data_IF_702533058204
#
_entry.id   IF_702533058204
#
_cell.length_a   1.000
_cell.length_b   1.000
_cell.length_c   1.000
_cell.angle_alpha   90.00
_cell.angle_beta   90.00
_cell.angle_gamma   90.00
#
_symmetry.space_group_name_H-M   'P 1'
#
loop_
_entity.id
_entity.type
_entity.pdbx_description
1 polymer ?
#
# COMPACT_ATOMS: atom_id res chain seq x y z
N UNK A 1 10.74 -14.66 -18.51
CA UNK A 1 11.37 -14.79 -17.63
C UNK A 1 11.28 -13.74 -16.82
N UNK A 2 11.78 -13.84 -15.39
CA UNK A 2 10.78 -12.93 -14.34
C UNK A 2 11.95 -11.54 -14.48
N UNK A 3 11.79 -10.19 -14.93
CA UNK A 3 12.63 -9.12 -14.72
C UNK A 3 12.75 -8.93 -13.48
N UNK A 4 14.73 -8.49 -13.30
CA UNK A 4 14.67 -7.97 -12.01
C UNK A 4 14.51 -6.74 -11.43
N UNK A 5 13.64 -6.36 -10.02
CA UNK A 5 12.98 -5.35 -9.77
C UNK A 5 13.11 -5.03 -8.40
N UNK A 6 13.11 -4.01 -7.52
CA UNK A 6 13.26 -3.66 -6.42
C UNK A 6 12.40 -2.46 -5.84
N UNK A 7 11.68 -2.09 -5.21
CA UNK A 7 11.51 -0.65 -4.78
C UNK A 7 11.57 -0.25 -3.25
N UNK A 8 12.17 0.78 -2.99
CA UNK A 8 12.20 0.91 -1.42
C UNK A 8 11.60 2.33 -1.24
N UNK A 9 10.85 2.64 -0.13
CA UNK A 9 10.14 3.53 0.65
C UNK A 9 9.36 3.29 1.43
N UNK A 10 8.89 4.70 1.85
CA UNK A 10 7.74 4.92 2.62
C UNK A 10 6.53 4.14 1.82
N UNK A 11 5.65 3.81 2.44
CA UNK A 11 4.48 2.65 1.88
C UNK A 11 3.15 3.35 3.13
N UNK A 12 1.29 3.48 2.50
CA UNK A 12 0.66 3.32 3.34
C UNK A 12 -0.10 1.65 3.29
N UNK A 13 -1.34 1.68 4.09
CA UNK A 13 -2.18 0.63 3.93
C UNK A 13 -3.37 0.81 5.16
N UNK A 14 -4.03 1.37 4.55
CA UNK A 14 -5.23 1.73 4.95
C UNK A 14 -6.77 1.30 4.71
N UNK A 15 -7.71 0.73 5.72
CA UNK A 15 -8.66 0.03 5.26
C UNK A 15 -9.68 0.65 6.28
N UNK A 16 -11.12 0.84 5.64
CA UNK A 16 -12.34 1.19 6.32
C UNK A 16 -12.57 0.15 7.33
N UNK A 17 -12.13 -0.96 7.88
CA UNK A 17 -12.09 -1.98 9.14
C UNK A 17 -11.38 -1.68 10.28
N UNK A 18 -11.78 -2.56 11.33
CA UNK A 18 -11.48 -1.93 12.71
C UNK A 18 -9.58 -2.11 12.89
N UNK A 19 -8.68 -1.49 13.51
CA UNK A 19 -7.59 -1.12 13.93
C UNK A 19 -7.03 -2.79 13.47
N UNK A 20 -5.76 -2.96 12.76
CA UNK A 20 -5.15 -4.88 12.91
C UNK A 20 -5.79 -5.38 11.37
N UNK A 21 -6.58 -4.80 10.74
CA UNK A 21 -7.31 -5.78 9.58
C UNK A 21 -7.49 -7.05 10.03
N UNK A 22 -8.43 -7.78 9.97
CA UNK A 22 -9.64 -9.06 10.41
C UNK A 22 -8.80 -9.48 8.76
N UNK A 23 -8.87 -9.04 7.75
CA UNK A 23 -8.43 -10.20 6.85
C UNK A 23 -7.31 -10.40 6.44
N UNK A 24 -5.98 -9.78 7.45
CA UNK A 24 -4.73 -10.07 7.61
C UNK A 24 -4.81 -12.24 8.48
N UNK A 25 -5.62 -11.87 9.17
CA UNK A 25 -5.57 -13.05 9.88
C UNK A 25 -6.82 -14.54 9.82
N UNK A 26 -7.53 -14.01 8.20
CA UNK A 26 -9.19 -14.90 7.48
C UNK A 26 -9.83 -14.32 8.13
N UNK A 27 -10.01 -13.53 8.66
CA UNK A 27 -11.48 -13.48 9.39
C UNK A 27 -12.35 -12.40 8.54
N UNK A 28 -13.25 -11.94 8.70
CA UNK A 28 -14.11 -11.24 7.87
C UNK A 28 -14.27 -9.58 8.12
N UNK A 29 -14.54 -8.88 7.46
CA UNK A 29 -14.54 -7.32 7.39
C UNK A 29 -15.50 -7.03 7.97
N UNK A 30 -14.98 -5.68 9.42
CA UNK A 30 -15.64 -4.93 10.36
C UNK A 30 -17.34 -4.42 9.61
N UNK A 31 -17.21 -4.15 8.52
CA UNK A 31 -18.68 -3.63 7.67
C UNK A 31 -19.03 -4.38 6.73
N UNK A 32 -19.02 -5.96 6.67
CA UNK A 32 -19.51 -6.93 5.80
C UNK A 32 -19.21 -6.64 4.37
N UNK A 33 -18.49 -5.38 4.28
CA UNK A 33 -17.61 -5.44 2.98
C UNK A 33 -16.06 -4.93 3.28
N UNK A 34 -15.03 -4.66 2.41
CA UNK A 34 -13.64 -4.32 2.44
C UNK A 34 -13.07 -3.19 1.32
N UNK A 35 -13.16 -1.93 1.94
CA UNK A 35 -12.57 -0.82 1.07
C UNK A 35 -11.26 -0.47 1.50
N UNK A 36 -9.80 -0.62 0.66
CA UNK A 36 -8.48 -0.90 1.19
C UNK A 36 -8.07 0.58 0.29
N UNK A 37 -6.45 0.80 0.48
CA UNK A 37 -6.22 1.35 -0.09
C UNK A 37 -4.77 0.89 0.48
N UNK A 38 -3.97 0.90 -0.99
CA UNK A 38 -2.08 0.82 -0.38
C UNK A 38 -1.39 1.82 -1.41
N UNK A 39 -0.42 2.58 -0.92
CA UNK A 39 0.36 3.77 -1.72
C UNK A 39 1.75 3.60 -1.38
N UNK A 40 2.43 3.50 -2.16
CA UNK A 40 4.08 4.11 -1.77
C UNK A 40 4.95 4.61 -2.64
N UNK A 41 5.44 5.82 -2.53
CA UNK A 41 6.71 6.66 -2.52
C UNK A 41 7.78 5.77 -2.60
N UNK A 42 8.11 5.68 -4.06
CA UNK A 42 9.49 5.18 -3.95
C UNK A 42 10.72 6.05 -4.03
N UNK A 43 11.26 5.99 -2.96
CA UNK A 43 12.70 6.70 -3.00
C UNK A 43 13.66 6.14 -3.06
N UNK A 44 13.56 4.95 -4.14
CA UNK A 44 14.94 4.01 -4.92
C UNK A 44 14.13 2.67 -5.66
N UNK A 45 14.01 2.78 -6.67
CA UNK A 45 13.91 1.74 -7.00
C UNK A 45 14.14 1.22 -8.96
N UNK A 46 13.85 0.14 -9.14
CA UNK A 46 14.32 -0.01 -10.76
C UNK A 46 13.59 -1.05 -10.94
N UNK A 47 13.09 -1.57 -12.55
CA UNK A 47 12.78 -2.33 -13.60
C UNK A 47 13.67 -2.47 -14.64
N UNK A 48 14.47 -3.33 -14.59
CA UNK A 48 15.64 -3.59 -15.15
C UNK A 48 16.32 -2.53 -15.47
N UNK A 49 16.09 -2.17 -16.51
CA UNK A 49 17.05 -0.68 -16.41
C UNK A 49 16.46 0.80 -16.70
N UNK A 50 14.90 0.84 -16.24
CA UNK A 50 13.92 1.43 -16.01
C UNK A 50 14.20 1.99 -14.66
N UNK A 51 14.39 3.51 -14.55
CA UNK A 51 14.54 4.03 -13.07
C UNK A 51 12.88 4.03 -12.91
N UNK A 52 12.74 3.73 -11.47
CA UNK A 52 11.26 3.95 -10.57
C UNK A 52 11.52 5.28 -9.26
N UNK A 53 12.56 5.77 -9.38
CA UNK A 53 13.02 6.71 -8.42
C UNK A 53 11.87 7.98 -8.41
N UNK A 54 11.70 8.62 -7.10
CA UNK A 54 10.83 9.25 -7.04
C UNK A 54 9.07 9.79 -7.42
N UNK A 55 8.93 8.03 -8.23
CA UNK A 55 7.53 8.06 -8.91
C UNK A 55 6.61 7.12 -7.29
N UNK A 56 5.52 7.59 -7.29
CA UNK A 56 4.54 7.14 -6.51
C UNK A 56 3.45 6.07 -7.48
N UNK A 57 3.60 4.85 -6.64
CA UNK A 57 1.74 4.27 -6.93
C UNK A 57 1.09 4.20 -5.63
N UNK A 58 -0.01 3.80 -6.33
CA UNK A 58 -1.20 3.14 -5.75
C UNK A 58 -1.79 1.96 -5.80
N UNK A 59 -2.97 1.31 -5.11
CA UNK A 59 -3.85 0.71 -5.67
C UNK A 59 -5.18 0.80 -4.55
N UNK A 60 -6.42 0.59 -5.44
CA UNK A 60 -7.35 0.58 -3.97
C UNK A 60 -8.42 -0.53 -4.22
N UNK A 61 -8.72 -1.12 -3.60
CA UNK A 61 -9.25 -2.31 -3.63
C UNK A 61 -10.81 -2.22 -3.09
N UNK A 62 -11.37 -3.20 -3.61
CA UNK A 62 -13.02 -3.31 -3.09
C UNK A 62 -13.30 -5.07 -2.80
N UNK A 63 -14.01 -5.41 -1.75
CA UNK A 63 -14.55 -6.71 -1.71
C UNK A 63 -15.45 -6.68 -1.18
N UNK A 64 -16.74 -7.24 -1.65
CA UNK A 64 -17.63 -7.16 -0.97
C UNK A 64 -18.07 -8.15 0.54
N UNK A 65 -16.89 -8.98 0.87
CA UNK A 65 -17.05 -9.62 2.27
C UNK A 65 -15.83 -10.16 2.60
N UNK A 66 -15.17 -10.99 2.33
CA UNK A 66 -13.85 -11.53 3.10
C UNK A 66 -12.81 -11.31 2.11
N UNK A 67 -11.78 -10.67 1.94
CA UNK A 67 -10.50 -10.65 0.62
C UNK A 67 -10.66 -12.57 0.16
N UNK A 68 -10.37 -13.29 1.63
CA UNK A 68 -9.86 -15.04 0.60
C UNK A 68 -10.91 -15.30 0.08
N UNK A 69 -12.05 -15.22 -0.45
CA UNK A 69 -13.33 -15.83 -0.98
C UNK A 69 -12.90 -14.73 -2.34
N UNK A 70 -12.11 -13.88 -2.91
CA UNK A 70 -11.79 -13.15 -4.09
C UNK A 70 -13.38 -12.17 -4.49
N UNK A 71 -13.23 -12.28 -5.49
CA UNK A 71 -14.48 -11.47 -6.12
C UNK A 71 -14.13 -9.66 -5.78
N UNK A 72 -12.93 -8.93 -6.07
CA UNK A 72 -12.40 -8.34 -5.33
C UNK A 72 -12.31 -7.92 -6.57
N UNK A 73 -12.22 -6.13 -6.31
CA UNK A 73 -11.96 -4.94 -7.29
C UNK A 73 -10.70 -4.49 -7.27
N UNK A 74 -9.83 -3.78 -8.05
CA UNK A 74 -8.64 -3.24 -8.19
C UNK A 74 -8.37 -2.26 -8.64
N UNK A 75 -8.44 -0.90 -8.65
CA UNK A 75 -8.08 0.24 -9.71
C UNK A 75 -6.32 0.59 -9.20
N UNK A 76 -5.61 0.10 -10.27
CA UNK A 76 -3.93 0.43 -10.08
C UNK A 76 -3.81 2.32 -10.27
N UNK A 77 -2.79 3.02 -9.51
CA UNK A 77 -3.11 4.18 -9.85
C UNK A 77 -1.94 4.44 -9.96
N UNK A 78 -1.11 5.49 -11.09
CA UNK A 78 0.54 5.86 -10.96
C UNK A 78 0.00 7.10 -10.82
N UNK A 79 1.74 7.94 -10.60
CA UNK A 79 2.02 8.96 -10.88
C UNK A 79 2.09 9.30 -12.08
N UNK A 80 1.37 10.83 -12.69
CA UNK A 80 1.16 11.46 -14.21
C UNK A 80 2.57 11.48 -14.12
N UNK A 81 3.46 11.85 -13.50
CA UNK A 81 4.79 11.98 -14.06
C UNK A 81 5.44 10.74 -14.93
N UNK A 82 4.76 9.65 -14.34
CA UNK A 82 5.82 8.52 -14.69
C UNK A 82 5.79 8.24 -16.71
N UNK A 83 6.53 7.90 -17.15
CA UNK A 83 6.39 8.23 -18.81
C UNK A 83 6.05 6.55 -19.21
N UNK A 84 5.98 6.02 -20.44
CA UNK A 84 5.60 5.25 -20.84
C UNK A 84 5.95 3.77 -20.44
N UNK A 85 7.74 3.73 -20.58
CA UNK A 85 8.26 2.66 -19.83
C UNK A 85 8.32 2.28 -18.27
N UNK A 86 8.12 3.66 -17.53
CA UNK A 86 7.70 3.23 -16.39
C UNK A 86 6.40 2.96 -16.23
N UNK A 87 5.06 3.45 -16.22
CA UNK A 87 3.73 2.91 -16.23
C UNK A 87 3.70 1.68 -16.31
N UNK A 88 4.37 1.06 -17.87
CA UNK A 88 4.54 -0.33 -18.37
C UNK A 88 5.19 -1.09 -17.13
N UNK A 89 6.28 -0.72 -16.62
CA UNK A 89 7.35 -1.12 -15.81
C UNK A 89 6.14 -1.57 -14.42
N UNK A 90 5.60 -0.71 -13.95
CA UNK A 90 4.72 -0.28 -12.56
C UNK A 90 3.77 -1.36 -12.31
N UNK A 91 2.89 -1.43 -14.24
CA UNK A 91 1.97 -1.95 -14.35
C UNK A 91 2.20 -3.84 -14.17
N UNK A 92 3.39 -4.26 -14.43
CA UNK A 92 3.72 -5.76 -14.64
C UNK A 92 4.39 -5.83 -13.43
N UNK A 93 4.93 -5.15 -12.47
CA UNK A 93 4.76 -5.38 -11.02
C UNK A 93 3.69 -5.49 -9.99
N UNK A 94 2.86 -4.65 -10.66
CA UNK A 94 1.77 -4.25 -9.58
C UNK A 94 0.55 -5.46 -10.34
N UNK A 95 0.85 -6.11 -10.85
CA UNK A 95 -0.27 -7.39 -11.61
C UNK A 95 0.23 -8.28 -11.07
N UNK A 96 1.64 -8.67 -10.14
CA UNK A 96 2.01 -9.69 -9.89
C UNK A 96 3.01 -10.51 -10.74
N UNK A 97 2.94 -10.14 -11.99
CA UNK A 97 3.38 -11.16 -12.71
C UNK A 97 5.02 -11.11 -12.72
N UNK A 98 5.69 -10.18 -12.23
CA UNK A 98 6.90 -10.38 -11.57
C UNK A 98 7.46 -10.23 -10.28
N UNK A 99 6.53 -11.43 -10.18
CA UNK A 99 6.78 -11.88 -8.50
C UNK A 99 6.11 -11.40 -7.75
N UNK A 100 6.69 -11.52 -6.16
CA UNK A 100 6.29 -10.67 -5.20
C UNK A 100 5.14 -11.05 -4.54
N UNK A 101 5.55 -11.96 -3.19
CA UNK A 101 3.80 -12.45 -3.03
C UNK A 101 2.65 -12.00 -2.34
N UNK A 102 3.01 -10.63 -2.16
CA UNK A 102 2.02 -9.42 -2.00
C UNK A 102 0.98 -8.94 -3.15
N UNK A 103 2.10 -9.40 -4.46
CA UNK A 103 1.16 -8.44 -5.28
C UNK A 103 0.33 -9.80 -6.19
N UNK A 104 1.17 -10.94 -5.92
CA UNK A 104 0.41 -11.81 -6.57
C UNK A 104 -1.06 -12.73 -5.91
N UNK A 105 -1.16 -12.12 -4.26
CA UNK A 105 -1.82 -12.51 -3.61
C UNK A 105 -3.07 -11.29 -4.04
N UNK A 106 -2.75 -10.12 -4.22
CA UNK A 106 -3.57 -9.34 -4.47
C UNK A 106 -4.39 -9.33 -6.19
N UNK A 107 -3.49 -10.31 -6.91
CA UNK A 107 -3.76 -10.20 -8.15
C UNK A 107 -4.60 -11.45 -7.95
N UNK A 108 -4.60 -13.02 -7.22
CA UNK A 108 -5.19 -13.67 -6.85
C UNK A 108 -6.82 -13.87 -6.37
N UNK A 109 -7.22 -12.72 -5.57
CA UNK A 109 -7.79 -11.69 -5.00
C UNK A 109 -8.85 -11.03 -5.58
N UNK A 110 -8.27 -10.03 -6.56
CA UNK A 110 -8.99 -8.77 -7.27
C UNK A 110 -8.92 -10.03 -8.80
N UNK A 111 -10.14 -10.51 -9.42
CA UNK A 111 -10.40 -10.51 -10.68
C UNK A 111 -10.51 -9.80 -11.07
N UNK A 112 -11.18 -8.58 -10.62
CA UNK A 112 -11.95 -7.62 -11.65
C UNK A 112 -11.07 -6.29 -11.24
N UNK A 113 -10.01 -6.12 -12.28
CA UNK A 113 -8.75 -5.22 -12.58
C UNK A 113 -9.50 -3.92 -13.56
N UNK A 114 -9.60 -3.13 -13.01
CA UNK A 114 -10.57 -1.56 -13.35
C UNK A 114 -8.89 -1.27 -14.27
N UNK A 115 -9.43 -0.04 -15.41
CA UNK A 115 -8.11 0.71 -15.95
C UNK A 115 -7.44 1.87 -15.22
N UNK A 116 -6.32 1.61 -15.51
CA UNK A 116 -5.26 2.00 -14.70
C UNK A 116 -5.55 3.88 -14.66
N UNK A 117 -4.96 4.24 -13.60
CA UNK A 117 -5.50 5.37 -13.67
C UNK A 117 -4.13 6.34 -13.30
N UNK A 118 -3.96 7.54 -14.33
CA UNK A 118 -2.48 8.21 -14.07
C UNK A 118 -3.16 9.66 -13.90
N UNK A 119 -2.41 10.24 -12.38
CA UNK A 119 -3.24 11.16 -11.51
C UNK A 119 -1.77 11.48 -10.57
N UNK A 120 -1.90 12.76 -10.76
CA UNK A 120 -1.23 13.63 -9.47
C UNK A 120 -1.09 12.84 -8.12
N UNK A 121 -0.20 13.17 -7.92
CA UNK A 121 0.27 12.39 -5.83
C UNK A 121 0.45 13.49 -5.21
N UNK A 122 -0.07 13.65 -3.99
CA UNK A 122 0.12 14.25 -2.74
C UNK A 122 0.88 13.02 -1.84
N UNK A 123 1.98 13.11 -1.28
CA UNK A 123 2.15 12.09 -0.14
C UNK A 123 3.25 12.72 0.60
N UNK A 124 2.39 12.74 2.31
CA UNK A 124 2.94 13.26 3.02
C UNK A 124 3.10 12.28 4.21
N UNK A 125 4.66 11.95 4.83
CA UNK A 125 4.96 10.72 5.43
C UNK A 125 5.49 11.48 6.94
N UNK A 126 5.12 11.36 7.74
CA UNK A 126 6.24 11.79 8.72
C UNK A 126 6.19 10.39 10.11
N UNK A 127 7.21 9.07 9.66
CA UNK A 127 7.37 8.31 10.84
C UNK A 127 7.67 9.00 12.20
N UNK A 128 7.98 9.78 12.43
CA UNK A 128 8.14 10.43 13.65
C UNK A 128 7.16 11.04 14.48
N UNK A 129 6.04 11.10 14.16
CA UNK A 129 4.68 11.77 14.13
C UNK A 129 3.58 10.70 14.19
N UNK A 130 4.04 9.61 13.34
CA UNK A 130 3.35 8.70 12.64
C UNK A 130 1.50 8.75 11.85
N UNK A 131 2.26 10.42 11.14
CA UNK A 131 1.00 10.72 10.65
C UNK A 131 1.24 10.88 9.09
N UNK A 132 0.54 10.86 8.14
CA UNK A 132 0.62 11.05 6.93
C UNK A 132 -1.07 10.69 5.93
N UNK A 133 -0.41 11.45 4.97
CA UNK A 133 -1.26 11.89 4.16
C UNK A 133 -1.04 10.91 2.28
N UNK A 134 -1.82 10.65 1.78
CA UNK A 134 -1.99 9.96 0.58
C UNK A 134 -3.21 10.99 -0.31
N UNK A 135 -3.00 11.77 -1.58
CA UNK A 135 -4.33 11.79 -2.33
C UNK A 135 -3.43 11.63 -3.84
N UNK A 136 -3.99 10.78 -4.63
CA UNK A 136 -4.16 10.62 -5.81
C UNK A 136 -5.24 11.06 -6.91
N UNK A 137 -4.99 12.45 -6.96
CA UNK A 137 -6.09 12.73 -8.07
C UNK A 137 -7.46 13.05 -7.30
N UNK A 138 -8.14 12.23 -7.49
CA UNK A 138 -10.32 12.50 -6.93
C UNK A 138 -10.11 10.90 -6.66
N UNK A 139 -9.30 9.94 -7.36
CA UNK A 139 -9.32 8.49 -7.49
C UNK A 139 -9.49 7.89 -5.81
N UNK A 140 -8.43 8.55 -5.09
CA UNK A 140 -7.72 8.30 -3.58
C UNK A 140 -7.28 9.21 -2.73
N UNK A 141 -8.09 9.07 -1.67
CA UNK A 141 -7.54 10.14 -0.25
C UNK A 141 -7.75 9.04 0.98
N UNK A 142 -6.50 9.13 1.78
CA UNK A 142 -6.32 8.65 2.68
C UNK A 142 -5.16 9.01 3.78
N UNK A 143 -5.32 9.07 5.16
CA UNK A 143 -5.30 9.84 5.67
C UNK A 143 -4.71 8.74 7.63
N UNK A 144 -3.65 9.36 8.32
CA UNK A 144 -3.47 8.18 9.11
C UNK A 144 -2.94 9.16 10.17
N UNK A 145 -3.65 9.14 11.42
CA UNK A 145 -2.77 10.00 12.62
C UNK A 145 -3.18 9.17 13.93
N UNK A 146 -2.19 9.22 14.36
CA UNK A 146 -2.31 8.09 16.04
C UNK A 146 -3.55 8.34 16.43
N UNK A 147 -3.23 7.09 17.17
CA UNK A 147 -4.49 6.73 18.06
C UNK A 147 -4.65 7.71 19.09
N UNK A 148 -5.48 8.03 19.73
CA UNK A 148 -5.50 9.22 20.95
C UNK A 148 -5.73 7.90 22.33
N UNK A 149 -5.36 8.73 22.82
CA UNK A 149 -5.53 8.14 24.69
C UNK A 149 -6.56 8.82 25.34
N UNK A 150 -6.57 8.61 26.07
CA UNK A 150 -7.53 9.50 27.20
C UNK A 150 -7.03 10.25 27.69
N UNK A 151 -5.74 11.06 27.63
CA UNK A 151 -5.50 12.35 27.99
C UNK A 151 -3.86 12.44 27.34
N UNK A 152 -4.05 13.12 26.13
CA UNK A 152 -2.66 12.99 25.38
C UNK A 152 -1.62 14.26 25.20
N UNK A 153 -0.19 14.17 25.70
CA UNK A 153 0.14 14.44 24.20
C UNK A 153 1.52 13.29 24.06
N UNK A 154 1.66 12.80 23.02
CA UNK A 154 2.41 12.32 21.85
C UNK A 154 2.07 10.75 21.04
N UNK A 155 2.85 10.88 20.04
CA UNK A 155 2.25 9.76 19.13
C UNK A 155 2.17 8.83 19.72
N UNK A 156 0.92 8.16 19.96
CA UNK A 156 0.45 6.59 20.44
C UNK A 156 1.57 5.29 20.08
N UNK A 157 2.52 5.12 20.88
CA UNK A 157 3.49 4.38 20.75
C UNK A 157 3.82 2.67 21.10
N UNK A 158 3.37 1.72 20.84
CA UNK A 158 3.82 0.52 21.41
C UNK A 158 5.21 -0.08 20.84
N UNK A 159 6.16 0.78 22.36
CA UNK A 159 7.59 0.50 22.16
C UNK A 159 7.59 -0.94 23.06
N UNK A 160 8.50 -2.08 22.47
CA UNK A 160 9.15 -3.33 23.32
C UNK A 160 10.69 -3.19 23.03
N UNK A 161 10.94 -2.75 24.52
CA UNK A 161 12.95 -2.93 24.19
C UNK A 161 13.41 -3.72 24.51
N UNK A 162 13.52 -4.86 24.06
CA UNK A 162 14.35 -6.20 24.94
C UNK A 162 15.66 -6.09 24.86
N UNK A 163 16.33 -5.94 26.25
CA UNK A 163 17.34 -5.68 26.43
C UNK A 163 18.07 -7.12 26.50
N UNK A 164 19.12 -6.98 25.52
CA UNK A 164 20.18 -8.41 25.87
C UNK A 164 21.34 -8.32 27.01
N UNK A 165 21.28 -8.95 27.85
CA UNK A 165 22.43 -9.74 28.70
C UNK A 165 23.74 -10.07 27.45
N UNK A 166 24.56 -8.86 28.35
CA UNK A 166 26.24 -9.18 27.57
C UNK A 166 26.12 -10.74 27.72
N UNK A 167 26.20 -11.28 26.67
CA UNK A 167 27.04 -13.03 27.15
C UNK A 167 28.02 -12.96 28.03
N UNK A 168 27.88 -13.91 28.80
CA UNK A 168 29.79 -13.64 29.85
C UNK A 168 30.50 -14.15 28.62
#
# INVERSE_FOLDING_TARGET
MATDWYMEGPWFKNCNCDPGCPCDFNQFPTHDHCEGAVAMRIDKGNFGDVDLTGLHWAGTVRWPGAMHEGNGEVVPIIDEKADEPQRDALLQILSGQQGDTFFEIVAAVCPNVREPQFVPFEFEFDLDSRTGRVKAGEVLETESDTMRGIDPPDPYRVVCRIRRREQP
#
